data_IF_670323322187
#
_entry.id   IF_670323322187
#
_cell.length_a   1.000
_cell.length_b   1.000
_cell.length_c   1.000
_cell.angle_alpha   90.00
_cell.angle_beta   90.00
_cell.angle_gamma   90.00
#
_symmetry.space_group_name_H-M   'P 1'
#
loop_
_entity.id
_entity.type
_entity.pdbx_description
1 polymer ?
#
# COMPACT_ATOMS: atom_id res chain seq x y z
N UNK A 1 1.12 5.05 0.49
CA UNK A 1 -0.30 5.19 0.31
C UNK A 1 -0.66 6.76 1.34
N UNK A 2 -1.49 7.56 0.91
CA UNK A 2 -0.91 9.12 1.21
C UNK A 2 -2.83 9.18 2.40
N UNK A 3 -2.94 7.80 2.65
CA UNK A 3 -4.21 8.06 3.63
C UNK A 3 -4.40 6.83 3.78
N UNK A 4 -3.93 5.76 4.61
CA UNK A 4 -4.38 4.61 5.08
C UNK A 4 -5.62 3.71 5.38
N UNK A 5 -6.64 4.51 5.75
CA UNK A 5 -7.71 4.40 5.98
C UNK A 5 -8.93 4.70 4.67
N UNK A 6 -8.55 5.44 3.90
CA UNK A 6 -9.25 5.62 2.30
C UNK A 6 -8.50 3.60 1.49
N UNK A 7 -7.32 4.02 1.80
CA UNK A 7 -6.48 2.51 1.12
C UNK A 7 -7.07 1.51 1.91
N UNK A 8 -7.20 1.45 2.83
CA UNK A 8 -7.93 0.06 3.46
C UNK A 8 -9.76 0.04 3.32
N UNK A 9 -10.56 0.91 2.98
CA UNK A 9 -11.59 1.34 2.19
C UNK A 9 -11.85 0.18 0.91
N UNK A 10 -10.51 0.71 -0.15
CA UNK A 10 -10.62 0.24 -1.18
C UNK A 10 -10.25 -1.31 -1.22
N UNK A 11 -8.71 -2.10 -0.44
CA UNK A 11 -8.29 -2.82 -0.62
C UNK A 11 -8.64 -4.36 0.05
N UNK A 12 -8.97 -3.57 1.42
CA UNK A 12 -9.75 -4.74 2.03
C UNK A 12 -11.02 -4.59 2.08
N UNK A 13 -12.13 -3.82 2.05
CA UNK A 13 -13.33 -3.71 1.96
C UNK A 13 -13.78 -4.22 0.82
N UNK A 14 -13.40 -3.33 0.06
CA UNK A 14 -14.12 -3.76 -2.13
C UNK A 14 -13.25 -4.44 -2.23
N UNK A 15 -11.97 -4.43 -2.61
CA UNK A 15 -11.28 -6.05 -3.01
C UNK A 15 -10.81 -6.96 -1.97
N UNK A 16 -11.31 -6.90 -1.11
CA UNK A 16 -10.71 -8.31 -0.49
C UNK A 16 -9.51 -8.81 -0.12
N UNK A 17 -8.73 -7.62 0.33
CA UNK A 17 -7.54 -7.86 0.96
C UNK A 17 -7.52 -8.61 2.40
N UNK A 18 -7.39 -9.94 2.68
CA UNK A 18 -6.86 -10.47 3.90
C UNK A 18 -5.92 -9.65 4.87
N UNK A 19 -6.08 -8.94 5.27
CA UNK A 19 -4.72 -9.15 6.45
C UNK A 19 -4.29 -9.13 7.87
N UNK A 20 -3.51 -9.70 7.34
CA UNK A 20 -3.02 -10.43 8.40
C UNK A 20 -1.91 -9.72 9.44
N UNK A 21 -1.37 -8.54 9.17
CA UNK A 21 -0.44 -7.70 9.94
C UNK A 21 -0.58 -6.49 9.89
N UNK A 22 -0.97 -5.49 10.69
CA UNK A 22 -0.64 -4.03 10.63
C UNK A 22 -0.13 -3.21 11.77
N UNK A 23 1.04 -2.56 11.45
CA UNK A 23 1.95 -2.12 12.73
C UNK A 23 2.29 -0.93 12.07
N UNK A 24 2.36 0.08 13.27
CA UNK A 24 2.99 1.18 13.24
C UNK A 24 4.05 1.12 13.25
N UNK A 25 5.45 1.63 12.70
CA UNK A 25 6.79 1.62 12.39
C UNK A 25 7.49 2.99 12.91
N UNK A 26 8.22 2.82 13.83
CA UNK A 26 8.89 4.17 14.50
C UNK A 26 10.75 3.93 14.24
N UNK A 27 11.41 4.68 13.41
CA UNK A 27 12.67 5.01 13.73
C UNK A 27 13.10 3.52 13.10
N UNK A 28 14.17 2.60 13.68
CA UNK A 28 14.78 1.88 12.98
C UNK A 28 14.54 1.31 12.12
N UNK A 29 12.72 0.91 12.60
CA UNK A 29 11.82 -0.27 11.58
C UNK A 29 11.39 -0.12 10.43
N UNK A 30 10.95 1.36 10.70
CA UNK A 30 10.84 2.57 9.54
C UNK A 30 12.20 2.75 8.27
N UNK A 31 13.29 2.84 9.17
CA UNK A 31 14.44 3.08 7.93
C UNK A 31 15.23 2.24 7.69
N UNK A 32 14.80 0.69 8.49
CA UNK A 32 15.94 -0.20 7.52
C UNK A 32 15.06 -0.59 6.26
N UNK A 33 13.25 -0.38 5.96
CA UNK A 33 12.80 -0.51 5.12
C UNK A 33 12.74 0.39 4.23
N UNK A 34 12.99 1.79 3.93
CA UNK A 34 12.87 2.99 3.56
C UNK A 34 14.34 3.84 3.65
N UNK A 35 15.71 3.23 3.78
CA UNK A 35 16.55 4.01 3.85
C UNK A 35 16.83 5.22 4.28
N UNK A 36 16.03 5.72 5.08
CA UNK A 36 15.03 7.17 5.55
C UNK A 36 15.38 7.43 7.14
N UNK A 37 16.37 8.06 7.76
CA UNK A 37 16.84 8.49 8.40
C UNK A 37 15.45 9.44 9.60
N UNK A 38 14.79 8.37 10.45
CA UNK A 38 13.71 9.25 10.93
C UNK A 38 12.59 8.63 10.59
N UNK A 39 12.56 8.01 9.30
CA UNK A 39 11.30 7.36 9.33
C UNK A 39 10.28 6.68 10.30
N UNK A 40 8.88 7.53 9.77
CA UNK A 40 7.57 6.97 10.45
C UNK A 40 6.59 6.50 9.50
N UNK A 41 5.77 6.08 9.87
CA UNK A 41 4.79 5.35 9.45
C UNK A 41 3.70 4.60 9.66
N UNK A 42 3.02 3.58 8.46
CA UNK A 42 1.96 2.56 8.65
C UNK A 42 2.32 1.94 7.85
N UNK A 43 2.43 0.29 8.08
CA UNK A 43 2.65 -0.97 6.84
C UNK A 43 1.26 -1.99 8.02
N UNK A 44 0.72 -1.89 6.67
CA UNK A 44 -0.64 -2.67 6.24
C UNK A 44 -0.43 -4.00 5.08
N UNK A 45 -0.17 -5.70 5.58
CA UNK A 45 -0.01 -6.70 4.70
C UNK A 45 -1.35 -7.48 4.69
N UNK A 46 -1.33 -8.23 3.55
CA UNK A 46 -2.43 -9.07 3.28
C UNK A 46 -2.09 -9.96 2.78
N UNK A 47 -3.18 -10.87 1.79
CA UNK A 47 -3.31 -11.78 0.63
C UNK A 47 -4.36 -11.21 -0.06
N UNK A 48 -4.52 -11.09 -1.21
CA UNK A 48 -4.97 -10.65 -2.47
C UNK A 48 -4.90 -11.37 -3.69
N UNK A 49 -6.33 -12.22 -3.54
CA UNK A 49 -6.09 -13.56 -5.19
C UNK A 49 -4.57 -14.24 -4.71
N UNK A 50 -4.21 -14.50 -3.61
CA UNK A 50 -2.84 -15.28 -3.45
C UNK A 50 -1.85 -14.83 -3.62
N UNK A 51 -1.79 -13.79 -3.58
CA UNK A 51 -0.49 -12.57 -3.87
C UNK A 51 -0.71 -11.44 -2.48
N UNK A 52 0.70 -11.51 -2.05
CA UNK A 52 0.87 -10.47 -0.47
C UNK A 52 1.14 -9.58 -1.16
N UNK A 53 0.12 -8.32 -0.56
CA UNK A 53 0.23 -7.14 -0.93
C UNK A 53 0.43 -6.30 0.53
N UNK A 54 1.69 -5.36 0.37
CA UNK A 54 1.53 -4.07 1.59
C UNK A 54 1.29 -3.56 1.24
N UNK A 55 0.67 -2.42 2.30
CA UNK A 55 0.42 -0.90 2.11
C UNK A 55 1.33 -0.09 2.75
N UNK A 56 2.23 1.03 2.56
CA UNK A 56 2.71 1.39 3.13
C UNK A 56 2.51 3.00 3.23
N UNK A 57 2.35 3.42 4.38
CA UNK A 57 2.67 5.06 4.69
C UNK A 57 3.43 5.71 5.07
N UNK A 58 3.19 6.94 4.59
CA UNK A 58 4.63 7.51 5.68
C UNK A 58 4.08 9.04 6.24
N UNK A 59 4.08 9.00 7.45
CA UNK A 59 4.32 9.93 8.33
C UNK A 59 4.76 11.14 8.81
N UNK A 60 6.10 10.84 7.87
CA UNK A 60 7.17 11.70 7.93
C UNK A 60 7.73 12.85 7.07
N UNK A 61 6.85 12.66 5.43
CA UNK A 61 6.84 13.44 4.33
C UNK A 61 5.60 13.07 3.60
N UNK A 62 4.71 14.08 3.09
CA UNK A 62 4.02 13.82 1.98
C UNK A 62 4.65 13.09 0.89
N UNK A 63 3.30 12.57 0.03
CA UNK A 63 3.67 11.51 -1.09
C UNK A 63 3.60 13.12 -2.63
N UNK A 64 4.37 12.86 -3.42
CA UNK A 64 4.06 13.69 -4.44
C UNK A 64 2.71 13.48 -5.07
N UNK A 65 1.87 14.32 -6.05
CA UNK A 65 0.85 13.65 -6.64
C UNK A 65 1.65 12.92 -7.64
N UNK A 66 0.78 11.72 -7.88
CA UNK A 66 1.50 11.45 -9.35
C UNK A 66 1.21 11.78 -10.67
N UNK A 67 1.90 12.03 -11.07
CA UNK A 67 1.35 12.92 -12.87
C UNK A 67 0.98 11.67 -13.54
N UNK A 68 -0.60 11.89 -14.50
CA UNK A 68 -0.80 11.41 -14.86
C UNK A 68 -0.23 10.79 -16.49
N UNK A 69 1.01 11.22 -16.81
CA UNK A 69 2.13 11.29 -18.35
C UNK A 69 2.41 9.46 -18.07
N UNK A 70 2.55 9.02 -19.71
CA UNK A 70 3.18 7.93 -19.64
C UNK A 70 3.93 7.54 -18.91
N UNK A 71 4.22 6.88 -17.96
CA UNK A 71 5.71 6.79 -17.44
C UNK A 71 6.30 5.11 -17.40
N UNK A 72 7.90 4.95 -17.23
CA UNK A 72 8.17 3.64 -17.48
C UNK A 72 8.07 3.69 -15.72
N UNK A 73 8.09 2.09 -15.37
CA UNK A 73 8.16 1.63 -13.98
C UNK A 73 6.94 0.68 -13.79
N UNK A 74 6.94 0.58 -12.34
CA UNK A 74 5.23 0.17 -11.97
C UNK A 74 4.17 1.01 -12.32
N UNK A 75 3.43 0.08 -12.85
CA UNK A 75 2.12 1.33 -13.64
C UNK A 75 0.62 0.58 -12.89
N UNK A 76 0.58 -0.65 -12.53
CA UNK A 76 -0.82 -0.99 -12.24
C UNK A 76 -0.31 -2.46 -11.95
N UNK A 77 -1.28 -3.09 -10.72
CA UNK A 77 -1.00 -4.27 -10.31
C UNK A 77 -2.62 -4.53 -10.89
N UNK A 78 -3.12 -6.21 -11.61
CA UNK A 78 -4.06 -6.22 -12.35
C UNK A 78 -4.79 -8.31 -11.52
N UNK A 79 -5.59 -7.75 -11.26
CA UNK A 79 -6.49 -8.92 -10.45
C UNK A 79 -7.33 -9.93 -11.26
N UNK A 80 -7.28 -10.92 -11.72
CA UNK A 80 -8.28 -11.76 -12.43
C UNK A 80 -9.36 -12.07 -11.56
N UNK A 81 -10.54 -12.28 -12.17
CA UNK A 81 -11.80 -12.46 -11.40
C UNK A 81 -12.72 -13.31 -12.07
N UNK A 82 -13.50 -14.12 -11.55
CA UNK A 82 -14.04 -14.90 -11.85
C UNK A 82 -15.29 -14.53 -12.88
N UNK A 83 -15.56 -13.12 -12.41
CA UNK A 83 -16.71 -12.75 -13.03
C UNK A 83 -16.77 -11.18 -13.02
N UNK A 84 -16.94 -10.60 -14.23
CA UNK A 84 -16.68 -9.27 -13.87
C UNK A 84 -17.99 -8.52 -14.73
N UNK A 85 -19.08 -7.64 -13.75
CA UNK A 85 -20.32 -7.10 -14.65
C UNK A 85 -19.55 -6.23 -15.94
N UNK A 86 -20.70 -6.16 -16.37
CA UNK A 86 -21.12 -5.22 -17.77
C UNK A 86 -21.36 -3.62 -17.18
#
# INVERSE_FOLDING_TARGET
MSDMEASLRFYRDLLGLDVFFDLQLEGPSMEAVTGDVGARGRMVGGMLGGTVVELLEFAHRGLEPQQHDAKLGYTNISLSVRDLPR
#
